data_IF_298127354622
#
_entry.id   IF_298127354622
#
_cell.length_a   1.000
_cell.length_b   1.000
_cell.length_c   1.000
_cell.angle_alpha   90.00
_cell.angle_beta   90.00
_cell.angle_gamma   90.00
#
_symmetry.space_group_name_H-M   'P 1'
#
loop_
_entity.id
_entity.type
_entity.pdbx_description
1 polymer ?
#
# COMPACT_ATOMS: atom_id res chain seq x y z
N UNK A 1 -5.79 -5.82 -34.31
CA UNK A 1 -4.94 -6.39 -32.94
C UNK A 1 -6.23 -7.42 -31.81
N UNK A 2 -4.97 -8.24 -31.59
CA UNK A 2 -5.93 -9.13 -30.31
C UNK A 2 -5.17 -8.79 -29.17
N UNK A 3 -5.92 -8.66 -28.11
CA UNK A 3 -5.35 -8.49 -26.82
C UNK A 3 -5.74 -9.62 -25.49
N UNK A 4 -4.88 -9.95 -24.71
CA UNK A 4 -5.04 -11.12 -24.08
C UNK A 4 -4.31 -10.84 -22.72
N UNK A 5 -5.53 -10.70 -21.44
CA UNK A 5 -4.80 -10.26 -20.36
C UNK A 5 -4.19 -11.78 -20.24
N UNK A 6 -3.34 -11.17 -19.13
CA UNK A 6 -2.22 -12.12 -18.26
C UNK A 6 -2.51 -12.69 -17.33
N UNK A 7 -2.59 -10.78 -16.13
CA UNK A 7 -2.28 -11.23 -14.74
C UNK A 7 -2.94 -9.55 -14.66
N UNK A 8 -3.48 -9.85 -13.25
CA UNK A 8 -3.68 -8.66 -12.08
C UNK A 8 -3.38 -8.75 -10.81
N UNK A 9 -2.18 -7.49 -10.62
CA UNK A 9 -1.98 -7.99 -9.47
C UNK A 9 -2.22 -6.63 -8.12
N UNK A 10 -2.13 -6.62 -6.82
CA UNK A 10 -2.56 -5.82 -6.06
C UNK A 10 -1.59 -4.68 -6.16
N UNK A 11 -1.90 -3.45 -6.17
CA UNK A 11 -0.93 -2.48 -5.75
C UNK A 11 -0.61 -1.99 -4.46
N UNK A 12 0.54 -1.76 -3.47
CA UNK A 12 0.55 -1.18 -2.75
C UNK A 12 1.57 0.33 -2.21
N UNK A 13 0.71 1.00 -1.79
CA UNK A 13 1.73 2.23 -0.56
C UNK A 13 2.84 1.58 -0.31
N UNK A 14 3.89 2.26 -0.52
CA UNK A 14 5.11 1.51 0.41
C UNK A 14 6.13 3.01 0.46
N UNK A 15 6.97 2.58 1.74
CA UNK A 15 7.56 3.45 2.40
C UNK A 15 8.61 3.00 2.84
N UNK A 16 9.88 3.85 3.65
CA UNK A 16 11.14 2.69 3.75
C UNK A 16 10.51 2.94 5.05
N UNK A 17 11.12 2.07 6.44
CA UNK A 17 11.15 1.57 7.68
C UNK A 17 11.07 3.05 8.43
N UNK A 18 10.66 3.24 9.45
CA UNK A 18 11.09 4.62 10.11
C UNK A 18 10.15 5.55 9.42
N UNK A 19 9.59 5.99 8.35
CA UNK A 19 8.70 6.81 7.39
C UNK A 19 7.63 7.09 8.71
N UNK A 20 7.05 8.88 8.81
CA UNK A 20 6.47 8.98 9.37
C UNK A 20 4.78 8.61 9.48
N UNK A 21 4.89 7.69 8.20
CA UNK A 21 3.29 7.23 8.37
C UNK A 21 3.36 5.72 8.78
N UNK A 22 4.67 5.34 8.85
CA UNK A 22 4.61 4.34 9.44
C UNK A 22 3.66 4.21 11.12
N UNK A 23 3.88 5.12 12.01
CA UNK A 23 3.06 5.62 13.15
C UNK A 23 2.09 5.92 13.15
N UNK A 24 1.97 6.89 11.95
CA UNK A 24 -0.23 7.56 11.46
C UNK A 24 -0.87 6.45 12.16
N UNK A 25 -1.95 7.58 12.38
CA UNK A 25 -3.23 6.75 12.99
C UNK A 25 -4.08 6.31 11.90
N UNK A 26 -4.13 6.92 11.12
CA UNK A 26 -4.75 7.29 9.43
C UNK A 26 -4.24 7.10 8.64
N UNK A 27 -4.36 6.46 7.38
CA UNK A 27 -3.85 6.04 5.96
C UNK A 27 -5.02 6.19 4.75
N UNK A 28 -5.39 7.56 4.70
CA UNK A 28 -6.53 8.21 4.09
C UNK A 28 -5.49 8.39 2.74
N UNK A 29 -6.28 8.63 1.52
CA UNK A 29 -5.47 8.86 -0.01
C UNK A 29 -4.61 10.53 0.65
N UNK A 30 -5.18 11.18 1.23
CA UNK A 30 -4.47 12.32 1.43
C UNK A 30 -3.57 12.78 2.54
N UNK A 31 -3.84 11.74 3.25
CA UNK A 31 -2.30 11.32 4.32
C UNK A 31 -0.98 10.94 3.59
N UNK A 32 -1.41 9.94 2.71
CA UNK A 32 -0.41 9.65 1.88
C UNK A 32 -0.09 10.38 0.94
N UNK A 33 -0.60 10.57 0.08
CA UNK A 33 -0.11 12.16 -0.91
C UNK A 33 0.26 13.47 -0.59
N UNK A 34 0.20 13.53 0.90
CA UNK A 34 1.11 15.01 1.38
C UNK A 34 2.46 14.78 1.08
N UNK A 35 3.28 13.55 0.79
CA UNK A 35 4.79 13.11 0.67
C UNK A 35 4.44 12.79 -0.66
N UNK A 36 6.03 12.91 -1.47
CA UNK A 36 5.96 13.21 -2.59
C UNK A 36 5.96 11.50 -3.14
N UNK A 37 5.04 11.27 -4.66
CA UNK A 37 4.87 10.28 -4.63
C UNK A 37 5.86 9.71 -5.92
N UNK A 38 6.88 8.19 -5.64
CA UNK A 38 7.70 7.89 -6.47
C UNK A 38 6.87 6.47 -7.26
N UNK A 39 7.01 6.38 -8.60
CA UNK A 39 6.26 6.00 -9.54
C UNK A 39 6.54 5.83 -10.82
N UNK A 40 6.69 4.49 -11.38
CA UNK A 40 6.80 4.24 -12.64
C UNK A 40 5.51 4.90 -13.12
N UNK A 41 5.28 5.47 -14.68
CA UNK A 41 4.23 6.08 -15.48
C UNK A 41 2.73 4.77 -14.92
N UNK A 42 1.95 5.75 -14.24
CA UNK A 42 0.75 5.09 -13.54
C UNK A 42 -0.27 4.50 -15.12
N UNK A 43 -1.07 3.95 -15.09
CA UNK A 43 -2.58 4.09 -16.45
C UNK A 43 -3.18 4.54 -15.73
N UNK A 44 -3.40 5.41 -16.51
CA UNK A 44 -4.96 6.35 -16.54
C UNK A 44 -5.76 6.17 -15.40
N UNK A 45 -6.54 4.75 -15.47
CA UNK A 45 -7.35 4.54 -14.39
C UNK A 45 -7.23 4.37 -13.32
N UNK A 46 -5.70 4.46 -12.99
CA UNK A 46 -5.12 4.75 -11.39
C UNK A 46 -5.05 6.62 -11.10
N UNK A 47 -4.69 7.14 -12.16
CA UNK A 47 -4.13 8.78 -12.34
C UNK A 47 -5.33 9.46 -11.97
N UNK A 48 -6.38 8.98 -12.43
CA UNK A 48 -7.49 9.88 -12.03
C UNK A 48 -7.79 10.07 -10.32
N UNK A 49 -7.65 9.15 -9.91
CA UNK A 49 -8.06 8.63 -8.57
C UNK A 49 -6.44 9.04 -7.51
N UNK A 50 -5.42 8.98 -8.09
CA UNK A 50 -4.71 9.65 -7.30
C UNK A 50 -4.05 11.86 -7.64
N UNK A 51 -4.44 12.06 -8.64
CA UNK A 51 -4.40 13.25 -8.98
C UNK A 51 -5.12 14.59 -8.68
N UNK A 52 -5.91 13.90 -7.67
CA UNK A 52 -7.21 15.19 -6.75
C UNK A 52 -6.56 15.55 -5.41
N UNK A 53 -5.67 14.97 -4.64
CA UNK A 53 -4.95 14.62 -3.56
C UNK A 53 -3.24 14.94 -3.49
N UNK A 54 -3.07 14.90 -4.80
CA UNK A 54 -1.85 14.36 -4.58
C UNK A 54 -0.76 16.15 -4.63
N UNK A 55 -0.34 16.29 -3.37
CA UNK A 55 -0.18 18.34 -3.65
C UNK A 55 1.40 18.36 -4.26
N UNK A 56 1.79 16.66 -4.60
CA UNK A 56 3.14 17.08 -5.74
C UNK A 56 3.72 16.77 -6.75
N UNK A 57 2.07 16.31 -7.17
CA UNK A 57 2.04 15.74 -8.40
C UNK A 57 1.45 16.32 -9.03
N UNK A 58 1.78 16.09 -10.93
CA UNK A 58 1.05 17.08 -11.55
C UNK A 58 -0.02 16.13 -12.34
N UNK A 59 -1.07 16.54 -12.91
CA UNK A 59 -2.21 16.15 -13.67
C UNK A 59 -2.16 16.58 -15.11
N UNK A 60 -1.81 16.51 -16.18
CA UNK A 60 -2.28 16.82 -17.36
C UNK A 60 -3.63 17.08 -17.88
N UNK A 61 -3.60 18.66 -18.21
CA UNK A 61 -5.16 18.33 -18.49
C UNK A 61 -5.64 18.10 -19.32
N UNK A 62 -4.76 17.75 -20.09
CA UNK A 62 -5.33 17.42 -22.02
C UNK A 62 -5.45 15.61 -22.23
N UNK A 63 -4.62 15.12 -21.77
CA UNK A 63 -4.44 13.47 -21.29
C UNK A 63 -5.10 13.03 -20.22
N UNK A 64 -5.03 13.67 -18.78
CA UNK A 64 -5.15 12.87 -17.86
C UNK A 64 -4.45 12.10 -17.25
N UNK A 65 -3.16 12.07 -17.72
CA UNK A 65 -2.29 12.00 -16.81
C UNK A 65 -1.37 12.25 -16.16
N UNK A 66 -1.32 11.54 -14.66
CA UNK A 66 -0.74 11.67 -13.57
C UNK A 66 0.98 11.86 -13.92
N UNK A 67 1.41 12.99 -13.42
CA UNK A 67 2.78 12.79 -13.54
C UNK A 67 3.66 12.70 -11.82
N UNK A 68 4.05 11.72 -11.13
CA UNK A 68 4.18 11.99 -10.00
C UNK A 68 5.46 12.60 -9.97
N UNK A 69 5.70 13.01 -8.61
CA UNK A 69 7.10 13.59 -8.19
C UNK A 69 8.05 12.93 -8.78
N UNK A 70 8.47 12.00 -8.44
CA UNK A 70 9.72 11.64 -9.23
C UNK A 70 9.19 10.18 -10.07
N UNK A 71 8.98 10.56 -11.33
CA UNK A 71 8.82 9.30 -12.44
C UNK A 71 10.04 8.83 -12.78
N UNK A 72 9.74 7.13 -12.37
CA UNK A 72 10.91 6.15 -12.79
C UNK A 72 10.64 5.32 -13.43
N UNK A 73 11.73 4.49 -13.99
CA UNK A 73 11.45 3.79 -15.07
C UNK A 73 11.07 2.32 -14.82
N UNK A 74 11.23 1.84 -13.30
CA UNK A 74 11.02 0.69 -12.51
C UNK A 74 10.51 0.79 -10.85
N UNK A 75 10.46 -0.51 -10.73
CA UNK A 75 9.92 -0.45 -9.45
C UNK A 75 11.13 -0.86 -8.91
N UNK A 76 12.46 -1.18 -9.36
CA UNK A 76 13.63 -1.08 -8.63
C UNK A 76 13.92 0.31 -7.82
N UNK A 77 13.93 1.14 -9.18
CA UNK A 77 14.40 2.28 -8.60
C UNK A 77 13.35 3.19 -7.77
N UNK A 78 12.59 2.79 -8.21
CA UNK A 78 11.39 3.20 -6.78
C UNK A 78 11.47 3.18 -5.92
N UNK A 79 11.98 1.86 -5.59
CA UNK A 79 12.38 1.62 -4.14
C UNK A 79 13.23 1.88 -3.77
N UNK A 80 14.51 2.04 -4.28
CA UNK A 80 15.66 2.67 -4.08
C UNK A 80 15.80 4.28 -3.90
N UNK A 81 14.59 4.99 -4.57
CA UNK A 81 14.40 6.46 -3.86
C UNK A 81 13.49 6.55 -2.62
N UNK A 82 12.40 6.21 -2.48
CA UNK A 82 11.76 5.70 -0.96
C UNK A 82 12.68 5.67 -0.13
N UNK A 83 13.77 4.04 -0.17
CA UNK A 83 14.88 4.19 0.81
C UNK A 83 15.70 5.39 1.35
N UNK A 84 15.97 6.09 0.21
CA UNK A 84 16.70 7.47 0.41
C UNK A 84 16.04 8.73 0.99
N UNK A 85 15.01 8.24 1.34
CA UNK A 85 13.94 10.08 1.84
C UNK A 85 12.68 9.36 2.07
N UNK A 86 12.02 10.58 2.24
CA UNK A 86 10.26 10.22 2.82
C UNK A 86 9.23 10.50 1.74
N UNK A 87 10.08 9.79 0.62
CA UNK A 87 9.14 9.23 -0.23
C UNK A 87 7.98 8.20 -0.37
N UNK A 88 6.88 7.88 -1.25
CA UNK A 88 6.20 7.52 -1.09
C UNK A 88 6.32 6.63 -2.57
N UNK A 89 6.46 5.01 -2.40
CA UNK A 89 6.47 4.75 -3.34
C UNK A 89 4.76 4.04 -3.66
N UNK A 90 4.82 2.84 -5.04
CA UNK A 90 3.56 2.63 -5.80
C UNK A 90 3.96 1.63 -6.29
N UNK A 91 4.21 0.08 -5.85
CA UNK A 91 4.00 -1.16 -6.31
C UNK A 91 3.33 -2.36 -6.10
N UNK A 92 3.41 -3.48 -6.94
CA UNK A 92 2.68 -4.74 -6.49
C UNK A 92 3.27 -5.06 -5.34
N UNK A 93 3.09 -6.34 -4.50
CA UNK A 93 3.01 -6.92 -3.70
C UNK A 93 4.77 -7.92 -4.20
N UNK A 94 4.82 -8.82 -5.05
CA UNK A 94 5.55 -9.44 -6.03
C UNK A 94 6.92 -8.59 -5.57
N UNK A 95 6.85 -7.44 -6.57
CA UNK A 95 8.17 -6.53 -6.14
C UNK A 95 9.07 -6.35 -5.14
N UNK A 96 8.00 -6.43 -3.82
CA UNK A 96 8.30 -5.88 -2.73
C UNK A 96 8.61 -6.97 -1.67
N UNK A 97 8.01 -8.20 -2.41
CA UNK A 97 8.16 -9.49 -1.08
C UNK A 97 9.44 -9.95 -0.06
N UNK A 98 10.81 -9.49 -0.60
CA UNK A 98 11.89 -9.52 -0.07
C UNK A 98 12.28 -8.50 1.19
N UNK A 99 11.93 -7.06 0.79
CA UNK A 99 11.85 -6.18 1.83
C UNK A 99 10.70 -5.78 2.72
N UNK A 100 9.50 -6.11 2.47
CA UNK A 100 8.86 -6.56 3.46
C UNK A 100 9.02 -7.56 4.45
N UNK A 101 9.75 -8.75 3.93
CA UNK A 101 10.37 -9.82 5.09
C UNK A 101 11.86 -9.34 5.58
N UNK A 102 12.02 -8.67 5.21
CA UNK A 102 13.41 -8.17 5.85
C UNK A 102 13.44 -7.14 6.73
N UNK A 103 11.98 -6.50 6.29
CA UNK A 103 11.42 -5.22 7.36
C UNK A 103 12.42 -3.71 7.08
N UNK A 104 12.61 -4.06 5.79
CA UNK A 104 13.39 -2.63 5.19
C UNK A 104 12.43 -1.59 4.80
N UNK A 105 11.33 -2.18 4.45
CA UNK A 105 9.94 -1.12 3.82
C UNK A 105 8.93 -1.79 4.43
N UNK A 106 7.81 -0.94 4.50
CA UNK A 106 6.48 -0.86 5.51
C UNK A 106 5.12 -0.56 4.45
N UNK A 107 4.43 -2.01 4.14
CA UNK A 107 3.12 -1.41 3.26
C UNK A 107 1.96 -0.27 4.48
N UNK A 108 1.70 0.47 3.51
CA UNK A 108 0.94 1.28 4.00
C UNK A 108 -0.40 0.33 4.44
N UNK A 109 -1.39 0.39 5.07
CA UNK A 109 -2.63 0.01 5.27
C UNK A 109 -3.67 -0.16 4.13
N UNK A 110 -3.57 1.06 3.39
CA UNK A 110 -5.24 1.53 2.37
C UNK A 110 -4.58 0.61 1.49
N UNK A 111 -6.47 0.65 0.92
CA UNK A 111 -6.83 -0.31 -0.23
C UNK A 111 -8.16 0.46 -0.83
N UNK A 112 -7.74 0.18 -1.92
CA UNK A 112 -8.97 0.20 -2.76
C UNK A 112 -9.21 -0.21 -4.26
N UNK A 113 -10.45 -0.71 -4.60
CA UNK A 113 -10.72 -1.42 -5.90
C UNK A 113 -9.71 -1.23 -6.74
N UNK A 114 -9.37 0.09 -7.01
CA UNK A 114 -8.91 0.42 -8.44
C UNK A 114 -7.15 0.58 -8.36
N UNK A 115 -6.94 0.05 -7.28
CA UNK A 115 -5.15 -0.03 -6.75
C UNK A 115 -4.87 -1.61 -7.23
N UNK A 116 -4.86 -1.37 -8.62
CA UNK A 116 -4.69 -2.84 -9.09
C UNK A 116 -3.72 -2.57 -10.79
N UNK A 117 -2.69 -3.14 -10.81
CA UNK A 117 -2.13 -2.92 -12.04
C UNK A 117 -2.44 -4.43 -12.71
N UNK A 118 -3.27 -4.54 -14.43
CA UNK A 118 -3.34 -5.80 -14.69
C UNK A 118 -2.43 -5.50 -15.91
N UNK A 119 -2.09 -6.39 -16.36
CA UNK A 119 -1.07 -6.08 -18.12
C UNK A 119 -1.77 -7.62 -18.75
N UNK A 120 -1.43 -7.56 -19.98
CA UNK A 120 -1.58 -8.43 -20.73
C UNK A 120 -0.66 -8.50 -22.14
N UNK A 121 -0.80 -9.51 -23.26
CA UNK A 121 -0.76 -9.14 -24.33
C UNK A 121 -0.98 -9.20 -25.57
N UNK A 122 -0.58 -8.01 -26.33
CA UNK A 122 -1.34 -7.42 -27.72
C UNK A 122 -0.55 -8.25 -28.87
N UNK A 123 -1.13 -8.34 -29.85
CA UNK A 123 -0.83 -8.59 -30.82
C UNK A 123 -1.60 -8.87 -32.13
N UNK A 124 -0.83 -8.71 -33.48
CA UNK A 124 -1.79 -8.62 -34.60
C UNK A 124 -2.26 -9.78 -34.86
N UNK A 125 -3.88 -9.84 -35.56
CA UNK A 125 -4.34 -11.09 -35.80
C UNK A 125 -3.95 -11.82 -37.38
N UNK A 126 -3.26 -10.45 -38.17
CA UNK A 126 -3.07 -10.85 -39.59
C UNK A 126 -1.70 -11.57 -39.54
N UNK A 127 -1.35 -12.12 -38.88
CA UNK A 127 -0.07 -12.95 -38.95
C UNK A 127 -0.09 -13.71 -37.88
N UNK A 128 0.19 -14.96 -38.20
CA UNK A 128 0.46 -16.06 -37.02
C UNK A 128 1.69 -15.66 -36.58
N UNK A 129 2.02 -15.91 -34.63
CA UNK A 129 2.64 -15.77 -33.95
C UNK A 129 3.81 -16.83 -34.20
N UNK A 130 4.76 -16.44 -34.32
CA UNK A 130 6.36 -17.02 -34.22
C UNK A 130 5.91 -18.27 -33.49
N UNK A 131 7.06 -19.27 -33.36
CA UNK A 131 7.03 -20.38 -32.30
C UNK A 131 7.97 -20.07 -31.04
N UNK A 132 8.63 -18.74 -31.50
CA UNK A 132 9.20 -18.21 -30.23
C UNK A 132 8.00 -17.18 -29.27
N UNK A 133 7.08 -16.35 -30.30
CA UNK A 133 6.30 -15.93 -29.39
C UNK A 133 5.52 -16.72 -29.25
N UNK A 134 5.20 -17.91 -29.18
CA UNK A 134 4.03 -18.91 -28.72
C UNK A 134 4.49 -19.49 -27.10
N UNK A 135 6.08 -20.14 -27.41
CA UNK A 135 6.70 -20.67 -25.92
C UNK A 135 7.26 -19.10 -25.17
N UNK A 136 7.43 -17.82 -25.86
CA UNK A 136 7.46 -16.76 -24.52
C UNK A 136 5.95 -16.75 -23.78
N UNK A 137 4.59 -16.52 -24.67
CA UNK A 137 3.72 -16.98 -23.95
C UNK A 137 3.01 -17.32 -23.10
N UNK A 138 3.56 -18.91 -23.32
CA UNK A 138 3.31 -20.08 -22.69
C UNK A 138 3.86 -20.08 -21.22
N UNK A 139 5.29 -19.71 -21.25
CA UNK A 139 6.40 -19.81 -20.21
C UNK A 139 5.26 -18.30 -19.35
N UNK A 140 5.43 -17.25 -20.07
CA UNK A 140 4.94 -15.98 -19.50
C UNK A 140 3.64 -16.82 -18.05
N UNK A 141 2.84 -16.91 -19.15
CA UNK A 141 1.43 -17.61 -17.91
C UNK A 141 1.78 -18.56 -17.07
N UNK A 142 2.97 -19.37 -17.05
CA UNK A 142 3.52 -20.15 -16.36
C UNK A 142 4.13 -19.84 -15.05
N UNK A 143 4.56 -19.29 -15.37
CA UNK A 143 5.18 -18.03 -14.21
C UNK A 143 4.42 -17.30 -13.13
N UNK A 144 3.60 -16.67 -13.92
CA UNK A 144 2.22 -15.80 -13.75
C UNK A 144 1.73 -17.17 -12.76
N UNK A 145 1.69 -17.98 -12.98
CA UNK A 145 0.55 -18.94 -12.12
C UNK A 145 1.10 -19.15 -10.42
N UNK A 146 3.16 -18.85 -10.87
CA UNK A 146 3.79 -19.03 -9.37
C UNK A 146 3.56 -17.68 -8.94
N UNK A 147 3.95 -16.56 -9.11
CA UNK A 147 3.46 -15.43 -8.89
C UNK A 147 2.41 -15.05 -8.26
N UNK A 148 1.53 -15.15 -8.66
CA UNK A 148 -0.12 -15.26 -8.07
C UNK A 148 -0.18 -16.38 -6.86
N UNK A 149 0.14 -17.16 -7.34
CA UNK A 149 0.53 -17.98 -5.93
C UNK A 149 1.31 -17.90 -4.39
N UNK A 150 2.20 -16.95 -5.14
CA UNK A 150 3.33 -16.43 -3.73
C UNK A 150 2.68 -15.20 -3.42
N UNK A 151 1.49 -14.22 -3.68
CA UNK A 151 1.46 -12.84 -3.99
C UNK A 151 0.51 -13.28 -2.81
N UNK A 152 -0.68 -14.55 -3.50
CA UNK A 152 -1.73 -14.68 -2.35
C UNK A 152 -0.99 -15.37 -0.55
N UNK A 153 0.33 -16.06 -0.66
CA UNK A 153 0.38 -16.45 0.53
C UNK A 153 1.13 -15.34 1.43
N UNK A 154 2.00 -14.32 0.32
CA UNK A 154 2.21 -12.96 1.17
C UNK A 154 1.49 -12.30 2.18
N UNK A 155 0.21 -12.08 1.33
CA UNK A 155 -1.03 -11.44 1.36
C UNK A 155 -2.34 -12.17 2.96
N UNK A 156 -1.89 -13.17 2.75
CA UNK A 156 -2.30 -14.25 4.06
C UNK A 156 -1.66 -13.98 5.32
N UNK A 157 0.07 -14.07 5.04
CA UNK A 157 0.91 -13.97 6.25
C UNK A 157 0.32 -12.21 6.75
N UNK A 158 0.15 -11.48 5.68
CA UNK A 158 0.64 -9.97 5.99
C UNK A 158 -0.88 -9.52 7.09
N UNK A 159 -1.69 -10.16 6.66
CA UNK A 159 -3.17 -10.56 7.35
C UNK A 159 -3.65 -11.17 8.65
N UNK A 160 -2.77 -12.01 8.78
CA UNK A 160 -2.50 -13.19 9.77
C UNK A 160 -2.22 -12.24 10.54
N UNK A 161 -0.62 -11.40 10.70
CA UNK A 161 -0.20 -10.53 11.18
C UNK A 161 -0.96 -9.09 12.34
N UNK A 162 -1.68 -9.03 11.04
CA UNK A 162 -2.61 -7.58 11.21
C UNK A 162 -3.79 -8.18 12.35
N UNK A 163 -4.26 -9.50 11.97
CA UNK A 163 -5.24 -9.73 12.92
C UNK A 163 -4.83 -10.22 14.60
N UNK A 164 -3.82 -10.44 14.55
CA UNK A 164 -2.81 -10.95 15.51
C UNK A 164 -2.62 -9.46 16.62
N UNK A 165 -2.26 -9.05 16.04
CA UNK A 165 -2.00 -7.43 16.49
C UNK A 165 -2.74 -6.33 17.10
N UNK A 166 -4.32 -6.61 16.26
CA UNK A 166 -5.48 -5.53 16.75
C UNK A 166 -6.29 -6.91 17.84
N UNK A 167 -5.57 -8.20 17.66
CA UNK A 167 -6.23 -9.06 19.12
C UNK A 167 -5.46 -8.58 20.03
N UNK A 168 -4.25 -8.37 20.23
CA UNK A 168 -3.21 -8.16 21.14
C UNK A 168 -3.51 -6.86 21.54
N UNK A 169 -4.07 -6.14 20.70
CA UNK A 169 -4.06 -4.49 21.31
C UNK A 169 -5.73 -4.17 22.10
N UNK A 170 -6.25 -5.31 21.33
CA UNK A 170 -7.54 -5.48 21.86
C UNK A 170 -7.72 -5.99 23.64
N UNK A 171 -6.90 -7.12 23.71
CA UNK A 171 -6.59 -7.90 25.18
C UNK A 171 -5.98 -6.63 26.19
N UNK A 172 -4.72 -5.75 25.67
CA UNK A 172 -4.60 -4.68 26.09
C UNK A 172 -5.20 -3.52 26.50
N UNK A 173 -6.23 -3.08 25.80
CA UNK A 173 -7.32 -2.12 26.26
C UNK A 173 -8.09 -3.01 27.10
N UNK A 174 -8.51 -4.40 27.06
CA UNK A 174 -9.68 -4.25 28.00
C UNK A 174 -8.54 -4.60 29.26
N UNK A 175 -7.28 -5.15 29.26
CA UNK A 175 -6.97 -5.48 31.00
C UNK A 175 -6.53 -3.91 31.70
N UNK A 176 -6.43 -2.58 30.71
CA UNK A 176 -6.23 -1.12 31.47
C UNK A 176 -8.04 -0.59 31.71
N UNK A 177 -9.17 -1.22 31.23
CA UNK A 177 -10.19 -0.52 31.74
C UNK A 177 -10.17 -0.80 33.25
N UNK A 178 -9.71 -1.65 33.63
CA UNK A 178 -10.48 -2.11 35.43
C UNK A 178 -9.35 -0.83 36.56
N UNK A 179 -8.50 -0.70 35.86
CA UNK A 179 -7.12 -0.01 36.58
C UNK A 179 -7.70 1.76 36.45
N UNK A 180 -8.54 2.19 35.25
CA UNK A 180 -8.87 3.62 35.80
C UNK A 180 -9.92 3.71 36.05
N UNK A 181 -10.89 2.47 36.29
CA UNK A 181 -12.05 2.83 36.88
C UNK A 181 -12.02 2.75 38.81
N UNK A 182 -11.00 1.99 39.51
CA UNK A 182 -10.61 1.96 40.71
C UNK A 182 -10.18 3.94 41.27
N UNK A 183 -9.56 4.38 40.10
CA UNK A 183 -8.75 5.54 40.54
C UNK A 183 -9.28 6.49 40.43
N UNK A 184 -10.73 7.09 39.94
CA UNK A 184 -11.77 7.92 39.86
C UNK A 184 -12.73 7.32 40.99
N UNK A 185 -12.61 6.26 41.68
CA UNK A 185 -13.43 5.64 43.26
C UNK A 185 -12.74 6.73 44.16
N UNK A 186 -11.74 7.25 44.57
CA UNK A 186 -11.01 8.01 45.81
C UNK A 186 -11.29 9.05 45.95
N UNK A 187 -11.24 9.71 44.69
CA UNK A 187 -11.54 11.39 45.00
C UNK A 187 -12.71 11.52 45.44
N UNK A 188 -13.12 11.18 46.82
CA UNK A 188 -14.88 12.13 47.06
C UNK A 188 -14.36 13.51 48.44
N UNK A 189 -14.53 14.29 47.83
CA UNK A 189 -14.33 16.14 48.82
C UNK A 189 -14.43 15.23 50.37
N UNK A 190 -14.11 15.86 51.37
CA UNK A 190 -13.73 15.90 52.16
C UNK A 190 -15.25 16.93 52.91
N UNK A 191 -15.75 16.68 53.62
CA UNK A 191 -17.07 17.78 53.80
C UNK A 191 -16.91 18.83 54.92
N UNK A 192 -16.69 20.24 54.51
CA UNK A 192 -16.21 21.47 55.82
C UNK A 192 -17.13 21.22 56.60
N UNK A 193 -17.31 20.72 57.86
CA UNK A 193 -18.15 21.26 59.08
C UNK A 193 -18.13 22.92 59.28
N UNK A 194 -19.09 23.55 58.94
CA UNK A 194 -19.34 24.74 59.47
C UNK A 194 -19.51 24.85 61.16
N UNK A 195 -18.73 25.53 62.05
CA UNK A 195 -18.88 26.10 63.16
C UNK A 195 -19.71 27.52 63.27
N UNK A 196 -20.98 27.39 63.47
CA UNK A 196 -21.44 28.37 64.11
C UNK A 196 -20.80 29.29 65.07
N UNK A 197 -20.29 30.58 65.33
CA UNK A 197 -20.48 31.51 66.48
C UNK A 197 -20.87 33.02 65.93
#
# INVERSE_FOLDING_TARGET
LAIEPVAEHRMFFFVRQGHPLVAAREHSLETILVFPLVSPRLPQRMAVHLGKDAAHARVDRETGDLTPSLMVDSFAVARNAVMAGDAVGLAPLVALEQDVRTREISLLPFTAPWLQLSYGLFYTRKRPLSRVAQLFMTQLRQVEVVLQAREQRALARLDGKKRTRRSAKRKARTAAEPAARVAKSTTAPARRARTRQ
#
